data_IF_675967234929
#
_entry.id   IF_675967234929
#
_cell.length_a   1.000
_cell.length_b   1.000
_cell.length_c   1.000
_cell.angle_alpha   90.00
_cell.angle_beta   90.00
_cell.angle_gamma   90.00
#
_symmetry.space_group_name_H-M   'P 1'
#
loop_
_entity.id
_entity.type
_entity.pdbx_description
1 polymer ?
#
# COMPACT_ATOMS: atom_id res chain seq x y z
N UNK A 1 -2.83 13.74 -2.70
CA UNK A 1 -2.38 12.63 -2.53
C UNK A 1 -0.91 12.50 -2.12
N UNK A 2 -0.09 11.52 -1.38
CA UNK A 2 1.19 12.02 -0.77
C UNK A 2 1.72 10.96 -1.87
N UNK A 3 2.70 11.36 -2.83
CA UNK A 3 2.78 10.22 -4.27
C UNK A 3 3.68 9.42 -3.62
N UNK A 4 3.52 8.53 -4.00
CA UNK A 4 3.93 6.81 -4.13
C UNK A 4 3.50 6.06 -2.28
N UNK A 5 2.68 6.74 -1.42
CA UNK A 5 2.08 6.04 -0.68
C UNK A 5 0.58 5.67 -0.35
N UNK A 6 0.58 4.47 -0.08
CA UNK A 6 -0.79 4.00 0.29
C UNK A 6 -1.05 3.36 1.49
N UNK A 7 -2.31 3.80 1.86
CA UNK A 7 -3.04 3.65 3.37
C UNK A 7 -3.14 2.08 3.90
N UNK A 8 -3.33 1.20 4.74
CA UNK A 8 -3.28 0.33 5.39
C UNK A 8 -4.16 0.51 6.18
N UNK A 9 -5.66 -0.31 5.85
CA UNK A 9 -6.97 -0.64 6.38
C UNK A 9 -6.50 -1.81 6.77
N UNK A 10 -7.01 -1.84 8.25
CA UNK A 10 -7.12 -3.45 8.63
C UNK A 10 -9.07 -3.45 9.73
N UNK A 11 -9.29 -4.43 9.46
CA UNK A 11 -11.02 -3.95 9.91
C UNK A 11 -11.47 -2.79 10.06
N UNK A 12 -11.26 -2.02 8.91
CA UNK A 12 -11.98 -0.59 8.27
C UNK A 12 -11.24 0.62 9.16
N UNK A 13 -10.33 0.34 10.22
CA UNK A 13 -9.12 1.24 10.74
C UNK A 13 -8.39 1.43 9.79
N UNK A 14 -7.76 2.58 10.06
CA UNK A 14 -6.35 3.04 9.46
C UNK A 14 -4.85 2.98 10.31
N UNK A 15 -4.27 1.67 9.94
CA UNK A 15 -2.90 1.26 11.20
C UNK A 15 -1.83 1.87 10.69
N UNK A 16 -1.96 2.26 9.14
CA UNK A 16 -0.37 3.00 8.61
C UNK A 16 -0.56 3.12 7.45
N UNK A 17 0.84 3.37 6.28
CA UNK A 17 0.99 3.59 5.48
C UNK A 17 2.25 2.78 5.20
N UNK A 18 1.91 2.37 3.69
CA UNK A 18 3.31 1.74 2.84
C UNK A 18 3.80 2.54 1.85
N UNK A 19 4.91 3.38 1.62
CA UNK A 19 5.34 3.85 1.02
C UNK A 19 6.30 3.18 0.02
N UNK A 20 6.43 3.19 -1.45
CA UNK A 20 7.52 2.74 -2.21
C UNK A 20 8.26 3.90 -3.28
N UNK A 21 9.64 3.80 -3.09
CA UNK A 21 10.48 4.72 -3.85
C UNK A 21 11.77 3.88 -4.73
N UNK A 22 11.66 4.13 -6.07
CA UNK A 22 12.56 3.96 -6.97
C UNK A 22 12.20 3.61 -8.78
N UNK A 23 10.95 3.98 -8.76
CA UNK A 23 10.55 4.11 -10.16
C UNK A 23 9.60 5.02 -10.35
N UNK A 24 8.50 5.38 -11.48
CA UNK A 24 7.72 6.03 -11.56
C UNK A 24 6.60 6.36 -10.51
N UNK A 25 6.02 7.53 -10.12
CA UNK A 25 5.33 7.80 -8.55
C UNK A 25 4.20 7.09 -8.71
N UNK A 26 3.85 6.92 -10.00
CA UNK A 26 2.20 5.95 -9.94
C UNK A 26 2.90 4.23 -9.89
N UNK A 27 3.88 3.90 -10.32
CA UNK A 27 4.35 2.64 -10.52
C UNK A 27 4.89 2.45 -8.95
N UNK A 28 4.94 3.24 -8.03
CA UNK A 28 5.51 2.89 -6.87
C UNK A 28 4.16 2.81 -5.82
N UNK A 29 2.92 3.87 -6.03
CA UNK A 29 1.55 3.37 -5.67
C UNK A 29 1.25 2.41 -5.65
N UNK A 30 0.88 1.90 -7.39
CA UNK A 30 0.72 0.55 -7.46
C UNK A 30 0.96 -0.64 -7.06
N UNK A 31 2.76 -0.63 -6.86
CA UNK A 31 3.18 -1.45 -5.92
C UNK A 31 2.81 -1.78 -4.77
N UNK A 32 3.00 -0.54 -3.70
CA UNK A 32 2.53 -0.41 -2.61
C UNK A 32 0.86 -1.38 -2.27
N UNK A 33 -0.16 -0.73 -3.34
CA UNK A 33 -1.24 -1.32 -2.89
C UNK A 33 -1.33 -2.94 -3.35
N UNK A 34 -0.81 -3.25 -4.46
CA UNK A 34 -0.16 -5.00 -4.56
C UNK A 34 0.21 -5.52 -3.58
N UNK A 35 1.16 -4.66 -2.99
CA UNK A 35 1.48 -5.78 -1.92
C UNK A 35 0.54 -5.67 -0.33
N UNK A 36 -0.13 -4.70 -0.33
CA UNK A 36 -0.86 -4.43 0.93
C UNK A 36 -1.60 -5.32 1.19
N UNK A 37 -2.57 -5.52 -0.27
CA UNK A 37 -3.45 -6.59 -0.96
C UNK A 37 -3.01 -8.36 -0.85
N UNK A 38 -2.02 -8.43 -1.21
CA UNK A 38 -1.26 -10.15 -1.12
C UNK A 38 -1.28 -10.44 0.12
N UNK A 39 -0.69 -8.94 1.08
CA UNK A 39 -0.20 -8.58 2.55
C UNK A 39 -1.21 -9.91 3.58
N UNK A 40 -2.22 -8.86 3.15
CA UNK A 40 -3.97 -8.85 3.53
C UNK A 40 -4.61 -10.49 3.70
N UNK A 41 -4.91 -10.93 2.16
CA UNK A 41 -4.84 -12.00 1.83
C UNK A 41 -4.08 -13.47 2.74
N UNK A 42 -2.95 -12.63 2.91
CA UNK A 42 -2.22 -14.47 3.22
C UNK A 42 -2.77 -14.58 4.85
N UNK A 43 -3.21 -13.42 5.69
CA UNK A 43 -3.81 -13.70 6.92
C UNK A 43 -4.89 -14.22 6.91
N UNK A 44 -6.08 -14.64 6.24
CA UNK A 44 -7.53 -15.20 5.87
C UNK A 44 -6.56 -16.73 6.16
#
# INVERSE_FOLDING_TARGET
MLEGGEPILYQGQLVGAMGVSGVKSFEDAEIAQVAIEKFLAKQS
#
